data_IF_558807737154
#
_entry.id   IF_558807737154
#
_cell.length_a   1.000
_cell.length_b   1.000
_cell.length_c   1.000
_cell.angle_alpha   90.00
_cell.angle_beta   90.00
_cell.angle_gamma   90.00
#
_symmetry.space_group_name_H-M   'P 1'
#
loop_
_entity.id
_entity.type
_entity.pdbx_description
1 polymer ?
#
# COMPACT_ATOMS: atom_id res chain seq x y z
N UNK A 1 8.50 9.42 38.59
CA UNK A 1 10.10 8.71 38.44
C UNK A 1 11.01 9.51 37.48
N UNK A 2 12.18 9.52 38.56
CA UNK A 2 13.35 10.54 38.21
C UNK A 2 14.08 9.81 36.51
N UNK A 3 14.60 10.28 36.01
CA UNK A 3 14.43 9.82 34.53
C UNK A 3 16.08 9.08 34.52
N UNK A 4 16.85 9.82 35.75
CA UNK A 4 18.18 8.89 36.09
C UNK A 4 17.96 7.58 36.07
N UNK A 5 17.29 6.96 36.69
CA UNK A 5 16.93 5.37 37.29
C UNK A 5 16.77 4.60 36.14
N UNK A 6 16.58 5.04 35.20
CA UNK A 6 16.16 4.72 33.79
C UNK A 6 17.46 4.13 32.55
N UNK A 7 18.47 5.60 32.65
CA UNK A 7 19.45 5.26 32.52
C UNK A 7 20.12 4.51 32.81
N UNK A 8 20.29 4.02 34.35
CA UNK A 8 21.24 3.53 34.99
C UNK A 8 20.63 1.78 34.64
N UNK A 9 19.67 1.38 34.49
CA UNK A 9 18.70 0.18 34.28
C UNK A 9 18.52 -0.10 32.68
N UNK A 10 19.13 1.02 32.03
CA UNK A 10 19.28 0.48 30.43
C UNK A 10 18.30 0.18 29.97
N UNK A 11 17.20 0.97 30.41
CA UNK A 11 15.47 0.57 29.94
C UNK A 11 15.44 0.92 28.15
N UNK A 12 16.05 2.23 28.18
CA UNK A 12 16.18 2.53 26.94
C UNK A 12 16.96 2.02 25.71
N UNK A 13 17.72 1.23 26.10
CA UNK A 13 18.67 0.41 25.31
C UNK A 13 17.39 -0.86 24.78
N UNK A 14 16.79 -1.40 26.42
CA UNK A 14 15.75 -2.62 25.91
C UNK A 14 14.85 -1.81 24.40
N UNK A 15 13.55 -0.61 25.28
CA UNK A 15 12.95 -0.35 24.69
C UNK A 15 13.31 0.19 23.19
N UNK A 16 14.73 0.25 22.82
CA UNK A 16 15.08 0.92 21.50
C UNK A 16 15.14 -0.12 20.51
N UNK A 17 15.87 -1.33 21.07
CA UNK A 17 15.70 -2.14 20.60
C UNK A 17 14.37 -3.35 20.65
N UNK A 18 13.66 -3.37 21.12
CA UNK A 18 12.28 -4.05 20.71
C UNK A 18 11.49 -2.87 19.63
N UNK A 19 11.68 -1.50 19.98
CA UNK A 19 11.35 -0.35 18.77
C UNK A 19 12.12 -0.81 17.13
N UNK A 20 12.88 -1.66 17.26
CA UNK A 20 13.56 -1.85 16.23
C UNK A 20 12.46 -2.91 15.07
N UNK A 21 11.89 -3.93 15.99
CA UNK A 21 11.01 -4.98 15.71
C UNK A 21 9.74 -4.36 15.05
N UNK A 22 9.05 -3.05 14.97
CA UNK A 22 7.77 -2.57 14.92
C UNK A 22 8.00 -2.07 13.46
N UNK A 23 6.87 -2.85 12.89
CA UNK A 23 6.79 -2.27 11.29
C UNK A 23 6.17 -0.76 11.14
N UNK A 24 5.31 -0.46 11.81
CA UNK A 24 4.56 1.15 11.57
C UNK A 24 5.48 2.05 12.52
N UNK A 25 5.51 3.38 12.18
CA UNK A 25 6.05 4.41 12.73
C UNK A 25 5.77 4.75 13.89
N UNK A 26 4.18 4.84 13.70
CA UNK A 26 3.28 5.20 15.22
C UNK A 26 3.66 4.31 16.24
N UNK A 27 3.64 2.76 15.98
CA UNK A 27 3.74 1.76 17.08
C UNK A 27 5.17 2.06 17.56
N UNK A 28 6.14 2.07 16.56
CA UNK A 28 7.80 2.49 17.34
C UNK A 28 7.96 3.85 17.91
N UNK A 29 6.90 4.99 17.72
CA UNK A 29 6.93 6.26 18.46
C UNK A 29 6.65 6.08 20.10
N UNK A 30 5.15 5.21 19.78
CA UNK A 30 4.08 4.80 21.13
C UNK A 30 5.32 3.92 21.60
N UNK A 31 6.17 2.84 21.54
CA UNK A 31 7.10 1.93 21.77
C UNK A 31 8.20 3.04 22.94
N UNK A 32 8.78 3.98 22.17
CA UNK A 32 9.77 4.67 22.49
C UNK A 32 9.03 5.77 23.71
N UNK A 33 7.76 5.88 23.60
CA UNK A 33 7.58 7.01 24.68
C UNK A 33 7.09 6.17 25.85
N UNK A 34 7.14 4.71 26.28
CA UNK A 34 6.29 3.89 26.77
C UNK A 34 7.11 4.39 28.16
N UNK A 35 6.59 4.26 29.58
CA UNK A 35 7.02 4.73 30.63
C UNK A 35 6.63 3.40 31.45
N UNK A 36 7.68 3.33 32.78
CA UNK A 36 7.40 2.44 33.77
C UNK A 36 6.08 2.64 34.51
N UNK A 37 5.38 1.92 34.76
CA UNK A 37 3.97 1.57 35.21
C UNK A 37 4.41 1.19 36.62
N UNK A 38 3.55 1.95 37.60
CA UNK A 38 3.48 1.37 38.92
C UNK A 38 2.36 0.50 39.61
N UNK A 39 1.46 0.91 39.00
CA UNK A 39 -0.02 0.19 39.52
C UNK A 39 -0.10 -1.61 39.21
N UNK A 40 -0.21 -2.20 40.22
CA UNK A 40 0.14 -3.45 40.21
C UNK A 40 -0.70 -3.98 39.49
N UNK A 41 -2.10 -4.09 39.33
CA UNK A 41 -3.44 -4.30 38.39
C UNK A 41 -3.14 -4.17 37.28
N UNK A 42 -2.67 -2.60 36.43
CA UNK A 42 -2.18 -2.25 35.72
C UNK A 42 -0.69 -2.99 34.75
N UNK A 43 -0.01 -2.95 35.51
CA UNK A 43 1.25 -4.07 34.92
C UNK A 43 0.83 -6.12 34.78
N UNK A 44 -0.01 -6.29 35.86
CA UNK A 44 -0.65 -7.72 35.21
C UNK A 44 -1.04 -7.51 33.98
N UNK A 45 -2.12 -6.99 33.73
CA UNK A 45 -2.86 -7.02 33.10
C UNK A 45 -2.19 -6.86 31.44
N UNK A 46 -1.40 -5.59 31.30
CA UNK A 46 -0.48 -5.31 30.04
C UNK A 46 0.74 -6.75 29.81
N UNK A 47 1.00 -7.68 31.10
CA UNK A 47 1.24 -8.74 30.72
C UNK A 47 0.95 -10.05 30.37
N UNK A 48 -0.35 -10.25 31.01
CA UNK A 48 -1.20 -10.87 30.81
C UNK A 48 -1.99 -10.93 29.05
N UNK A 49 -1.80 -9.32 28.85
CA UNK A 49 -2.00 -9.43 27.00
C UNK A 49 -0.95 -9.51 26.18
N UNK A 50 0.28 -9.77 26.70
CA UNK A 50 1.54 -9.99 26.41
C UNK A 50 2.18 -11.51 25.98
N UNK A 51 1.51 -12.09 26.98
CA UNK A 51 1.59 -13.56 27.07
C UNK A 51 -0.15 -14.23 25.96
N UNK A 52 -0.67 -13.79 26.14
CA UNK A 52 -1.96 -14.26 25.36
C UNK A 52 -1.34 -14.14 23.68
N UNK A 53 -0.43 -12.91 23.56
CA UNK A 53 -0.23 -12.91 22.25
C UNK A 53 0.76 -13.99 21.92
N UNK A 54 1.93 -13.58 22.68
CA UNK A 54 2.74 -14.72 22.39
C UNK A 54 2.70 -16.28 22.80
N UNK A 55 1.46 -16.35 23.36
CA UNK A 55 0.57 -17.81 22.92
C UNK A 55 0.35 -18.35 22.04
N UNK A 56 -0.45 -16.94 21.11
CA UNK A 56 -1.07 -17.71 19.74
C UNK A 56 -0.16 -17.40 19.07
N UNK A 57 1.15 -16.36 18.53
CA UNK A 57 2.20 -16.49 18.14
C UNK A 57 2.64 -17.79 17.97
N UNK A 58 3.24 -18.01 18.73
CA UNK A 58 4.04 -20.12 19.29
C UNK A 58 2.81 -20.59 18.56
N UNK A 59 1.29 -20.84 18.70
CA UNK A 59 0.53 -21.55 18.37
C UNK A 59 0.24 -21.39 16.59
N UNK A 60 -0.17 -20.00 16.15
CA UNK A 60 -0.28 -19.78 14.49
C UNK A 60 0.84 -19.33 13.69
N UNK A 61 1.92 -19.15 14.42
CA UNK A 61 3.11 -18.21 13.84
C UNK A 61 3.20 -16.73 13.83
N UNK A 62 4.07 -16.11 12.90
CA UNK A 62 3.53 -14.24 13.00
C UNK A 62 3.03 -14.03 12.22
N UNK A 63 2.29 -13.19 12.52
CA UNK A 63 1.08 -12.64 10.85
C UNK A 63 2.03 -11.65 10.28
N UNK A 64 1.43 -11.65 8.99
CA UNK A 64 2.42 -10.89 8.06
C UNK A 64 2.01 -9.67 7.92
N UNK A 65 2.20 -8.33 8.60
CA UNK A 65 2.32 -7.54 8.78
C UNK A 65 3.25 -6.52 7.45
N UNK A 66 2.43 -6.39 6.46
CA UNK A 66 3.13 -5.81 5.56
C UNK A 66 2.28 -4.37 5.31
N UNK A 67 3.70 -3.43 5.14
CA UNK A 67 3.60 -2.28 5.11
C UNK A 67 2.08 -1.17 5.68
N UNK A 68 2.57 -1.51 6.79
CA UNK A 68 1.44 -1.10 7.58
C UNK A 68 1.52 0.75 7.52
N UNK A 69 0.80 1.41 6.97
CA UNK A 69 1.05 3.23 7.41
C UNK A 69 -0.75 3.59 7.98
N UNK A 70 -0.47 4.72 8.59
CA UNK A 70 -1.46 5.67 9.13
C UNK A 70 -2.30 6.41 8.01
N UNK A 71 -3.30 5.50 8.22
CA UNK A 71 -4.46 5.96 7.35
C UNK A 71 -5.44 7.34 8.12
N UNK A 72 -5.30 7.06 9.03
CA UNK A 72 -6.17 7.44 9.93
C UNK A 72 -6.80 9.41 9.33
N UNK A 73 -5.75 10.15 8.97
CA UNK A 73 -5.63 11.81 8.35
C UNK A 73 -6.35 11.37 6.95
N UNK A 74 -5.98 10.74 5.81
CA UNK A 74 -6.89 10.20 4.78
C UNK A 74 -7.98 9.73 5.51
N UNK A 75 -8.60 9.17 5.89
CA UNK A 75 -10.20 8.44 6.74
C UNK A 75 -10.13 9.92 6.91
N UNK A 76 -10.04 10.54 8.00
CA UNK A 76 -10.29 12.13 8.23
C UNK A 76 -10.73 12.71 7.43
N UNK A 77 -9.90 13.14 5.99
CA UNK A 77 -10.26 13.78 4.67
C UNK A 77 -11.03 13.59 4.43
N UNK A 78 -11.04 12.20 3.90
CA UNK A 78 -12.86 11.32 3.34
C UNK A 78 -14.19 12.13 4.13
N UNK A 79 -13.93 11.89 5.33
CA UNK A 79 -15.15 11.82 5.88
C UNK A 79 -15.69 13.45 5.86
N UNK A 80 -14.59 14.34 5.74
CA UNK A 80 -14.69 15.93 5.68
C UNK A 80 -15.18 16.19 3.99
N UNK A 81 -15.29 15.19 3.08
CA UNK A 81 -15.62 15.24 1.20
C UNK A 81 -14.33 15.62 0.46
N UNK A 82 -13.04 15.28 1.36
CA UNK A 82 -11.78 15.67 0.98
C UNK A 82 -11.41 14.24 -0.27
N UNK A 83 -10.90 14.80 -1.33
CA UNK A 83 -10.64 13.83 -2.84
C UNK A 83 -9.06 13.17 -2.29
N UNK A 84 -9.40 11.80 -2.21
CA UNK A 84 -8.27 11.26 -2.14
C UNK A 84 -7.56 11.04 -3.58
N UNK A 85 -5.73 10.83 -3.74
CA UNK A 85 -5.30 10.44 -4.82
C UNK A 85 -5.60 9.16 -4.99
N UNK A 86 -5.06 8.47 -6.06
CA UNK A 86 -4.77 7.02 -6.27
C UNK A 86 -3.81 6.69 -5.64
N UNK A 87 -2.83 7.03 -5.32
CA UNK A 87 -1.70 6.83 -4.73
C UNK A 87 -2.03 6.41 -2.48
N UNK A 88 -3.13 7.33 -2.35
CA UNK A 88 -3.27 7.40 -1.01
C UNK A 88 -4.17 6.21 -1.13
N UNK A 89 -5.01 6.01 -1.77
CA UNK A 89 -6.38 5.06 -1.55
C UNK A 89 -5.65 3.55 -1.93
N UNK A 90 -4.45 3.76 -2.46
CA UNK A 90 -3.97 2.51 -2.55
C UNK A 90 -3.04 1.82 -0.91
N UNK A 91 -2.99 3.02 -0.16
CA UNK A 91 -2.56 3.47 0.97
C UNK A 91 -3.64 2.55 1.94
N UNK A 92 -4.40 3.02 1.80
CA UNK A 92 -5.88 2.72 2.39
C UNK A 92 -6.12 1.00 2.10
N UNK A 93 -6.12 0.68 1.10
CA UNK A 93 -6.23 -0.85 0.31
C UNK A 93 -5.62 -1.59 0.97
N UNK A 94 -4.11 -1.02 0.93
CA UNK A 94 -3.01 -2.00 1.81
C UNK A 94 -3.40 -1.68 3.76
N UNK A 95 -3.84 -1.03 3.92
CA UNK A 95 -4.08 -0.92 5.54
C UNK A 95 -5.47 -1.89 5.76
N UNK A 96 -6.46 -1.77 4.73
CA UNK A 96 -7.49 -2.56 5.01
C UNK A 96 -7.15 -4.12 4.35
N UNK A 97 -6.12 -4.74 3.95
CA UNK A 97 -5.67 -5.69 3.48
C UNK A 97 -5.20 -6.16 4.91
N UNK A 98 -4.28 -5.85 5.35
CA UNK A 98 -3.69 -5.82 6.68
C UNK A 98 -4.31 -6.31 7.88
N UNK A 99 -5.80 -5.00 7.93
CA UNK A 99 -6.71 -5.63 8.85
C UNK A 99 -7.35 -6.53 8.55
N UNK A 100 -7.24 -7.39 7.57
CA UNK A 100 -8.11 -8.80 7.89
C UNK A 100 -7.29 -9.31 7.72
N UNK A 101 -5.76 -9.49 7.16
CA UNK A 101 -4.77 -10.51 7.58
C UNK A 101 -5.03 -10.83 9.07
N UNK A 102 -5.15 -9.54 9.81
CA UNK A 102 -4.97 -10.08 11.67
C UNK A 102 -5.98 -10.32 11.83
N UNK A 103 -7.21 -9.99 11.46
CA UNK A 103 -8.63 -10.63 11.83
C UNK A 103 -8.78 -12.26 11.36
N UNK A 104 -8.28 -12.17 10.34
CA UNK A 104 -8.17 -13.93 10.02
C UNK A 104 -7.08 -14.69 10.84
N UNK A 105 -5.78 -14.31 11.12
CA UNK A 105 -5.05 -14.60 11.84
C UNK A 105 -5.53 -14.98 12.86
N UNK A 106 -6.40 -14.07 14.14
CA UNK A 106 -6.36 -13.79 15.30
C UNK A 106 -7.62 -15.08 15.13
N UNK A 107 -8.48 -15.11 14.20
CA UNK A 107 -9.56 -16.29 14.48
C UNK A 107 -9.00 -17.48 13.83
N UNK A 108 -8.04 -17.51 13.11
CA UNK A 108 -7.31 -18.90 12.98
C UNK A 108 -7.53 -19.83 14.10
N UNK A 109 -7.16 -19.58 15.43
CA UNK A 109 -7.28 -20.86 16.14
C UNK A 109 -8.70 -20.98 17.30
N UNK A 110 -8.91 -21.86 17.60
CA UNK A 110 -10.01 -21.19 18.94
C UNK A 110 -9.40 -20.98 20.09
N UNK A 111 -10.05 -20.54 20.58
CA UNK A 111 -9.61 -19.57 21.92
C UNK A 111 -10.56 -19.33 22.93
N UNK A 112 -10.16 -19.52 24.05
CA UNK A 112 -11.49 -18.89 25.01
C UNK A 112 -11.30 -17.29 25.01
N UNK A 113 -12.12 -16.65 25.96
CA UNK A 113 -11.75 -15.26 25.85
C UNK A 113 -10.20 -14.83 26.33
N UNK A 114 -10.13 -14.00 25.36
CA UNK A 114 -8.71 -13.35 25.64
C UNK A 114 -8.39 -11.85 26.02
N UNK A 115 -7.76 -11.32 27.02
CA UNK A 115 -7.25 -9.80 27.13
C UNK A 115 -7.12 -9.27 26.06
N UNK A 116 -6.84 -9.48 24.84
CA UNK A 116 -6.60 -9.03 23.40
C UNK A 116 -7.69 -8.80 22.60
N UNK A 117 -8.97 -9.42 22.85
CA UNK A 117 -9.77 -9.51 21.71
C UNK A 117 -10.27 -8.25 21.58
N UNK A 118 -10.36 -7.27 22.57
CA UNK A 118 -11.10 -5.61 21.76
C UNK A 118 -10.37 -5.47 21.54
N UNK A 119 -8.85 -5.49 21.00
CA UNK A 119 -8.12 -4.79 20.00
C UNK A 119 -8.15 -5.73 18.69
N UNK A 120 -8.47 -6.86 18.52
CA UNK A 120 -8.97 -7.51 17.54
C UNK A 120 -10.12 -7.48 16.84
N UNK A 121 -11.18 -7.49 17.84
CA UNK A 121 -12.65 -7.20 17.35
C UNK A 121 -12.45 -5.81 16.93
N UNK A 122 -12.05 -4.76 17.49
CA UNK A 122 -12.12 -3.15 16.81
C UNK A 122 -11.38 -3.15 15.23
N UNK A 123 -10.68 -4.34 14.98
CA UNK A 123 -10.63 -4.31 13.38
C UNK A 123 -11.49 -4.99 12.75
N UNK A 124 -12.00 -3.94 11.94
CA UNK A 124 -13.75 -4.08 11.04
C UNK A 124 -12.84 -4.20 9.73
N UNK A 125 -12.62 -5.26 9.02
CA UNK A 125 -11.85 -5.72 7.60
C UNK A 125 -13.03 -5.22 6.81
N UNK A 126 -12.53 -4.51 5.56
CA UNK A 126 -13.58 -4.46 4.68
C UNK A 126 -13.26 -4.78 3.22
N UNK A 127 -13.54 -5.99 3.39
CA UNK A 127 -12.87 -6.60 1.77
C UNK A 127 -13.58 -5.90 0.48
N UNK A 128 -14.62 -6.08 0.42
CA UNK A 128 -15.75 -5.29 -0.61
C UNK A 128 -15.04 -3.74 -1.32
N UNK A 129 -14.37 -2.84 0.11
CA UNK A 129 -13.76 -1.97 -0.35
C UNK A 129 -12.47 -2.06 -0.64
N UNK A 130 -11.89 -2.46 -0.34
CA UNK A 130 -9.82 -3.04 -0.87
C UNK A 130 -10.35 -3.66 -1.92
N UNK A 131 -11.16 -4.56 -2.37
CA UNK A 131 -11.12 -5.30 -3.59
C UNK A 131 -11.40 -4.27 -4.77
N UNK A 132 -12.33 -3.33 -4.33
CA UNK A 132 -12.79 -2.10 -5.38
C UNK A 132 -11.71 -1.34 -5.91
N UNK A 133 -11.15 -0.87 -4.53
CA UNK A 133 -9.78 0.07 -4.57
C UNK A 133 -8.57 -0.95 -6.00
N UNK A 134 -8.37 -1.96 -5.03
CA UNK A 134 -7.45 -3.15 -5.74
C UNK A 134 -7.83 -3.51 -7.37
N UNK A 135 -8.68 -3.32 -7.73
CA UNK A 135 -9.28 -3.68 -8.82
C UNK A 135 -9.32 -2.61 -9.87
N UNK A 136 -9.97 -1.02 -9.52
CA UNK A 136 -9.61 -0.10 -10.14
C UNK A 136 -8.22 0.83 -10.48
N UNK A 137 -7.08 0.80 -9.50
CA UNK A 137 -6.03 1.38 -9.37
C UNK A 137 -4.85 0.48 -9.85
N UNK A 138 -4.00 0.23 -10.66
CA UNK A 138 -2.94 -0.58 -10.86
C UNK A 138 -1.89 -0.08 -9.97
N UNK A 139 -1.63 1.29 -10.14
CA UNK A 139 -0.44 1.82 -9.68
C UNK A 139 -0.49 3.43 -9.40
N UNK A 140 0.20 4.07 -8.18
CA UNK A 140 -0.22 5.40 -8.06
C UNK A 140 -0.72 6.17 -9.40
N UNK A 141 0.05 6.03 -10.51
CA UNK A 141 -0.30 6.48 -11.64
C UNK A 141 -1.47 5.99 -12.39
N UNK A 142 -1.46 4.76 -12.76
CA UNK A 142 -2.48 4.31 -13.71
C UNK A 142 -3.32 3.69 -12.89
N UNK A 143 -4.94 4.06 -13.80
CA UNK A 143 -5.61 3.03 -13.16
C UNK A 143 -5.84 1.84 -14.20
N UNK A 144 -6.99 1.03 -13.79
CA UNK A 144 -7.43 -0.36 -14.66
C UNK A 144 -8.38 0.51 -15.75
N UNK A 145 -8.09 -0.28 -16.91
CA UNK A 145 -9.29 0.24 -17.88
C UNK A 145 -10.50 -0.58 -17.66
N UNK A 146 -10.54 -1.37 -16.69
CA UNK A 146 -11.75 -2.04 -16.17
C UNK A 146 -12.54 -0.93 -14.87
N UNK A 147 -12.13 -0.01 -14.55
CA UNK A 147 -12.25 1.27 -13.79
C UNK A 147 -13.73 1.44 -14.02
N UNK A 148 -13.97 1.88 -15.44
CA UNK A 148 -15.39 2.17 -15.71
C UNK A 148 -15.55 2.24 -17.05
N UNK A 149 -16.83 2.01 -17.46
CA UNK A 149 -16.86 1.42 -18.74
C UNK A 149 -17.07 2.83 -19.84
N UNK A 150 -16.99 4.01 -19.36
CA UNK A 150 -16.82 5.22 -19.80
C UNK A 150 -15.11 5.06 -20.47
N UNK A 151 -14.19 5.04 -19.42
CA UNK A 151 -12.55 5.11 -19.34
C UNK A 151 -12.28 3.82 -20.48
N UNK A 152 -12.54 2.55 -20.30
CA UNK A 152 -12.20 1.70 -21.34
C UNK A 152 -13.15 2.14 -22.81
N UNK A 153 -13.91 2.38 -23.06
CA UNK A 153 -14.30 3.37 -24.49
C UNK A 153 -13.57 4.15 -24.69
N UNK A 154 -13.17 5.09 -24.18
CA UNK A 154 -12.20 6.20 -24.48
C UNK A 154 -11.05 5.68 -24.87
N UNK A 155 -10.27 4.93 -23.80
CA UNK A 155 -9.03 3.89 -24.41
C UNK A 155 -9.01 2.97 -25.34
N UNK A 156 -10.09 2.73 -25.93
CA UNK A 156 -10.03 1.88 -26.96
C UNK A 156 -10.59 2.95 -28.31
N UNK A 157 -11.05 4.02 -28.06
CA UNK A 157 -11.45 5.16 -29.24
C UNK A 157 -9.87 5.53 -29.23
N UNK A 158 -8.97 5.87 -28.42
CA UNK A 158 -7.59 6.23 -28.38
C UNK A 158 -7.03 5.61 -29.42
N UNK A 159 -6.39 4.66 -29.08
CA UNK A 159 -5.93 3.16 -29.54
C UNK A 159 -6.49 3.07 -31.02
N UNK A 160 -7.53 3.26 -31.56
CA UNK A 160 -8.36 2.59 -32.62
C UNK A 160 -7.99 4.01 -33.58
N UNK A 161 -7.80 5.29 -32.79
CA UNK A 161 -7.34 6.34 -33.88
C UNK A 161 -5.75 7.11 -34.02
N UNK A 162 -5.10 6.39 -33.15
CA UNK A 162 -3.36 5.96 -33.15
C UNK A 162 -3.62 5.06 -34.33
N UNK A 163 -3.59 4.14 -34.11
CA UNK A 163 -3.66 3.54 -35.50
C UNK A 163 -3.88 3.44 -36.52
N UNK A 164 -5.27 4.36 -36.54
CA UNK A 164 -5.60 4.90 -37.87
C UNK A 164 -4.77 5.83 -38.47
N UNK A 165 -3.87 6.84 -37.43
CA UNK A 165 -3.05 7.54 -38.00
C UNK A 165 -1.40 7.25 -38.31
N UNK A 166 -1.62 5.94 -38.03
CA UNK A 166 -0.13 5.23 -38.04
C UNK A 166 -0.32 4.59 -39.47
N UNK A 167 -1.07 3.81 -40.11
CA UNK A 167 -1.90 3.02 -41.09
C UNK A 167 -2.24 4.47 -42.36
N UNK A 168 -2.36 5.29 -41.86
CA UNK A 168 -2.41 6.40 -43.25
C UNK A 168 -1.33 6.95 -43.11
N UNK A 169 -0.14 7.66 -42.41
CA UNK A 169 0.80 7.95 -42.39
C UNK A 169 2.10 6.84 -43.28
N UNK A 170 1.89 5.62 -42.47
CA UNK A 170 1.91 4.43 -43.66
C UNK A 170 1.75 4.27 -44.91
N UNK A 171 0.49 4.41 -45.45
CA UNK A 171 0.17 4.38 -46.53
C UNK A 171 0.36 5.77 -47.41
N UNK A 172 0.59 6.71 -46.87
CA UNK A 172 1.49 7.75 -47.70
C UNK A 172 2.56 7.73 -47.84
N UNK A 173 3.60 7.01 -46.74
CA UNK A 173 5.03 6.51 -47.22
C UNK A 173 5.03 5.72 -48.19
N UNK A 174 4.26 4.86 -48.62
CA UNK A 174 4.11 4.03 -49.71
C UNK A 174 4.09 4.39 -50.59
N UNK A 175 2.69 5.47 -50.60
CA UNK A 175 2.38 5.92 -52.06
C UNK A 175 3.48 7.46 -52.67
N UNK A 176 3.96 7.91 -51.45
CA UNK A 176 5.00 9.02 -52.03
C UNK A 176 6.37 8.22 -52.09
N UNK A 177 6.85 7.93 -52.83
CA UNK A 177 8.48 7.37 -53.38
C UNK A 177 8.92 8.92 -53.42
N UNK A 178 9.19 9.16 -52.26
CA UNK A 178 10.11 10.80 -51.43
C UNK A 178 11.85 10.00 -52.30
N UNK A 179 12.00 11.12 -52.98
CA UNK A 179 13.28 10.57 -53.42
C UNK A 179 14.45 10.17 -52.17
N UNK A 180 15.54 9.35 -52.49
CA UNK A 180 16.02 8.54 -51.92
C UNK A 180 16.60 9.52 -50.86
N UNK A 181 16.89 11.16 -51.05
CA UNK A 181 17.46 11.78 -50.18
C UNK A 181 16.50 12.22 -49.11
N UNK A 182 15.08 12.46 -48.89
CA UNK A 182 14.39 12.69 -47.78
C UNK A 182 14.54 11.24 -46.99
N UNK A 183 14.41 10.15 -47.47
CA UNK A 183 14.50 8.88 -46.46
C UNK A 183 15.30 9.13 -45.71
N UNK A 184 16.98 9.76 -45.66
CA UNK A 184 17.59 9.34 -44.76
C UNK A 184 17.36 10.67 -43.94
N UNK A 185 16.84 11.34 -43.59
CA UNK A 185 17.06 12.76 -43.09
C UNK A 185 16.10 13.20 -42.05
N UNK A 186 14.51 12.31 -42.74
CA UNK A 186 13.40 12.59 -41.34
C UNK A 186 12.73 11.21 -40.91
N UNK A 187 13.51 10.00 -41.71
CA UNK A 187 12.59 8.81 -40.88
C UNK A 187 13.60 8.31 -39.50
N UNK A 188 14.63 8.66 -39.44
CA UNK A 188 15.27 8.36 -38.39
C UNK A 188 14.72 9.29 -36.93
N UNK A 189 14.51 10.45 -37.17
CA UNK A 189 13.82 10.82 -36.16
C UNK A 189 12.60 10.91 -35.41
N UNK A 190 11.13 10.71 -37.06
CA UNK A 190 10.31 10.22 -36.35
C UNK A 190 10.12 8.62 -35.41
N UNK A 191 10.63 7.59 -36.43
CA UNK A 191 10.86 6.85 -35.88
C UNK A 191 11.73 6.31 -33.95
N UNK A 192 12.63 7.24 -33.76
CA UNK A 192 13.12 7.87 -32.53
C UNK A 192 12.62 7.71 -31.52
N UNK A 193 11.34 8.82 -31.58
CA UNK A 193 10.66 9.48 -30.60
C UNK A 193 9.75 8.61 -30.73
N UNK A 194 8.72 7.43 -31.75
CA UNK A 194 8.18 6.57 -31.49
C UNK A 194 8.62 5.61 -30.60
N UNK A 195 9.90 4.89 -30.87
CA UNK A 195 10.21 4.34 -30.52
C UNK A 195 11.08 4.49 -28.81
N UNK A 196 11.00 5.53 -28.52
CA UNK A 196 11.22 6.00 -27.11
C UNK A 196 10.13 6.14 -26.14
N UNK A 197 9.23 6.16 -26.90
CA UNK A 197 7.54 6.22 -26.02
C UNK A 197 7.32 4.75 -25.81
N UNK A 198 7.68 3.42 -26.74
CA UNK A 198 7.50 2.35 -26.37
C UNK A 198 8.41 1.87 -25.09
N UNK A 199 9.91 2.41 -25.45
CA UNK A 199 10.89 1.75 -24.37
C UNK A 199 10.85 2.15 -22.90
N UNK A 200 9.85 2.98 -23.13
CA UNK A 200 9.82 4.35 -21.54
C UNK A 200 8.62 3.15 -20.80
N UNK A 201 7.83 2.54 -21.91
CA UNK A 201 6.65 1.82 -21.06
C UNK A 201 6.90 0.50 -20.58
N UNK A 202 7.81 0.00 -21.02
CA UNK A 202 8.31 -1.44 -20.50
C UNK A 202 9.66 -1.29 -19.91
N UNK A 203 10.39 -0.17 -19.16
CA UNK A 203 11.07 -0.32 -18.55
C UNK A 203 11.06 0.25 -16.72
N UNK A 204 9.59 -0.16 -16.62
CA UNK A 204 9.48 -0.50 -14.81
C UNK A 204 8.32 -1.78 -15.18
N UNK A 205 9.09 -2.89 -15.05
CA UNK A 205 8.87 -3.91 -14.15
C UNK A 205 9.48 -4.37 -13.25
#
# INVERSE_FOLDING_TARGET
METSYLKTLELDKIIARAAEGCVCKEAREMLLATQPQCDPDEVRYALEKTDAINTLLIKNGSPRFGGVENVSQLAARAVKGGVLSMGELLMVAGALRNFQNLSSWYGASEHDALPTDDLFYALAPQPGLEQQISSAILAPDAMADTASYTLNDLRKKIRATENSIRDRLESMVRIWILPSIYRKAWFPCAMAGMLCRSRANTAVR
#
